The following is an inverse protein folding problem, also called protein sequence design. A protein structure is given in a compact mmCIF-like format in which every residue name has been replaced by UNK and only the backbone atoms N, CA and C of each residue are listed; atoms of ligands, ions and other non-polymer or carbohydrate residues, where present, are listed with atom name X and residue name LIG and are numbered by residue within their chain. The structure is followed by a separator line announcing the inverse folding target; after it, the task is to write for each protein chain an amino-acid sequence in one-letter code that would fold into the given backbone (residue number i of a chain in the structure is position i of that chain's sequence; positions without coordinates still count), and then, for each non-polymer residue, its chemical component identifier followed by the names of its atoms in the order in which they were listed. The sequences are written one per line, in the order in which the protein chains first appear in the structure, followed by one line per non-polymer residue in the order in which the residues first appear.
data_IF_013096500230
#
_entry.id   IF_013096500230
#
_cell.length_a   1.000
_cell.length_b   1.000
_cell.length_c   1.000
_cell.angle_alpha   90.00
_cell.angle_beta   90.00
_cell.angle_gamma   90.00
#
_symmetry.space_group_name_H-M   'P 1'
#
loop_
_entity.id
_entity.type
_entity.pdbx_description
1 polymer ?
#
# COMPACT_ATOMS: atom_id res chain seq x y z
N UNK A 1 -75.59 39.97 19.25
CA UNK A 1 -75.92 40.96 19.69
C UNK A 1 -74.19 41.66 19.17
N UNK A 2 -74.01 42.33 18.17
CA UNK A 2 -73.15 42.99 17.99
C UNK A 2 -71.64 42.73 18.18
N UNK A 3 -70.70 42.57 17.02
CA UNK A 3 -70.50 43.17 15.56
C UNK A 3 -69.14 42.85 15.12
N UNK A 4 -69.06 42.65 13.76
CA UNK A 4 -67.52 42.70 13.02
C UNK A 4 -66.87 43.68 12.73
N UNK A 5 -65.52 43.48 12.95
CA UNK A 5 -64.68 44.53 12.26
C UNK A 5 -63.52 43.71 11.48
N UNK A 6 -63.44 43.97 10.12
CA UNK A 6 -62.57 43.10 9.15
C UNK A 6 -60.89 44.32 9.15
N UNK A 7 -60.02 43.52 8.68
CA UNK A 7 -58.62 44.31 7.83
C UNK A 7 -57.34 43.97 8.73
N UNK A 8 -56.19 44.40 8.30
CA UNK A 8 -55.59 43.58 7.29
C UNK A 8 -54.10 44.25 7.88
N UNK A 9 -52.87 43.52 7.31
CA UNK A 9 -51.78 43.99 6.85
C UNK A 9 -50.60 44.11 8.22
N UNK A 10 -49.75 43.51 7.78
CA UNK A 10 -48.25 43.74 7.30
C UNK A 10 -46.90 43.76 8.56
N UNK A 11 -46.46 43.39 8.37
CA UNK A 11 -44.57 43.96 9.12
C UNK A 11 -44.27 42.92 10.01
N UNK A 12 -43.34 41.70 9.24
CA UNK A 12 -42.00 41.57 9.14
C UNK A 12 -40.97 42.61 10.15
N UNK A 13 -39.80 41.53 10.49
CA UNK A 13 -38.64 41.96 10.89
C UNK A 13 -38.78 40.77 11.97
N UNK A 14 -37.47 39.93 12.22
CA UNK A 14 -36.44 39.52 11.03
C UNK A 14 -35.80 38.91 12.56
N UNK A 15 -35.14 37.39 11.92
CA UNK A 15 -34.07 36.53 11.87
C UNK A 15 -33.52 35.41 11.17
N UNK A 16 -32.54 35.86 10.66
CA UNK A 16 -32.10 34.74 9.66
C UNK A 16 -31.00 34.14 10.31
N UNK A 17 -31.17 32.61 10.32
CA UNK A 17 -30.14 31.68 10.32
C UNK A 17 -30.15 31.05 9.51
N UNK A 18 -29.50 31.10 7.96
CA UNK A 18 -28.93 30.48 7.50
C UNK A 18 -28.28 29.07 8.45
N UNK A 19 -29.28 28.03 7.77
CA UNK A 19 -28.24 26.72 8.31
C UNK A 19 -28.39 26.09 6.38
N UNK A 20 -27.19 26.19 6.24
CA UNK A 20 -26.79 25.35 5.10
C UNK A 20 -25.98 24.08 5.55
N UNK A 21 -27.32 23.11 5.55
CA UNK A 21 -26.80 21.33 6.01
C UNK A 21 -26.26 20.91 4.67
N UNK A 22 -24.67 21.65 4.45
CA UNK A 22 -23.67 20.79 3.65
C UNK A 22 -23.26 19.73 4.42
N UNK A 23 -23.34 18.70 3.50
CA UNK A 23 -21.81 18.04 3.86
C UNK A 23 -22.02 16.78 5.42
N UNK A 24 -22.36 15.18 5.30
CA UNK A 24 -22.00 14.34 5.64
C UNK A 24 -21.42 13.36 4.65
N UNK A 25 -20.88 13.34 3.78
CA UNK A 25 -20.36 12.40 2.68
C UNK A 25 -19.58 11.40 3.74
N UNK A 26 -20.19 10.08 4.54
CA UNK A 26 -19.57 9.33 4.97
C UNK A 26 -18.85 8.16 3.99
N UNK A 27 -17.89 8.57 3.62
CA UNK A 27 -16.84 7.22 2.95
C UNK A 27 -16.39 6.64 4.07
N UNK A 28 -17.19 5.50 4.52
CA UNK A 28 -16.13 4.63 5.14
C UNK A 28 -15.39 3.49 3.73
N UNK A 29 -14.75 4.05 3.73
CA UNK A 29 -13.92 2.99 2.82
C UNK A 29 -12.95 2.11 3.72
N UNK A 30 -13.52 1.34 4.65
CA UNK A 30 -12.54 0.26 5.16
C UNK A 30 -12.50 -0.93 3.98
N UNK A 31 -11.79 -0.50 2.92
CA UNK A 31 -11.14 -1.75 2.24
C UNK A 31 -9.80 -2.43 2.53
N UNK A 32 -10.18 -2.75 3.65
CA UNK A 32 -8.61 -3.23 4.59
C UNK A 32 -8.75 -4.84 3.97
N UNK A 33 -7.92 -4.75 2.89
CA UNK A 33 -7.63 -5.89 1.83
C UNK A 33 -6.38 -6.25 2.42
N UNK A 34 -6.82 -7.54 3.44
CA UNK A 34 -5.98 -8.54 4.01
C UNK A 34 -5.20 -9.21 3.32
N UNK A 35 -4.37 -9.19 2.58
CA UNK A 35 -3.54 -10.57 1.83
C UNK A 35 -3.30 -11.45 2.35
N UNK A 36 -3.92 -13.10 2.68
CA UNK A 36 -3.86 -13.99 2.99
C UNK A 36 -2.51 -14.78 2.64
N UNK A 37 -1.28 -15.19 2.97
CA UNK A 37 -0.71 -16.68 2.29
C UNK A 37 -1.22 -17.65 3.39
N UNK A 38 -1.26 -18.75 3.12
CA UNK A 38 -1.42 -20.17 4.14
C UNK A 38 -0.56 -20.99 3.30
N UNK A 39 0.28 -21.78 4.26
CA UNK A 39 1.08 -22.90 4.43
C UNK A 39 1.06 -23.34 5.56
N UNK A 40 0.36 -24.87 6.04
CA UNK A 40 1.35 -25.86 6.92
C UNK A 40 1.41 -25.43 8.29
N UNK A 41 0.96 -24.23 9.07
CA UNK A 41 0.85 -23.78 9.80
C UNK A 41 1.79 -22.08 10.24
N UNK A 42 2.08 -21.79 8.91
CA UNK A 42 2.79 -20.50 8.52
C UNK A 42 1.80 -19.53 7.82
N UNK A 43 1.47 -18.44 8.00
CA UNK A 43 0.79 -17.48 7.59
C UNK A 43 1.55 -16.12 7.65
N UNK A 44 1.03 -15.18 6.71
CA UNK A 44 1.62 -13.91 6.30
C UNK A 44 0.16 -13.02 6.20
N UNK A 45 -0.21 -12.01 6.67
CA UNK A 45 -0.94 -11.25 6.73
C UNK A 45 0.08 -9.58 6.03
N UNK A 46 -0.90 -8.78 5.65
CA UNK A 46 -0.09 -7.62 4.54
C UNK A 46 -1.48 -6.45 4.77
N UNK A 47 -1.27 -5.47 5.19
CA UNK A 47 -2.35 -4.48 5.33
C UNK A 47 -2.31 -3.91 3.30
N UNK A 48 -3.42 -3.22 3.37
CA UNK A 48 -3.22 -2.57 1.67
C UNK A 48 -2.00 -1.73 1.30
N UNK A 49 -1.25 -2.26 0.06
CA UNK A 49 0.08 -1.24 -0.08
C UNK A 49 -0.50 0.10 -0.77
N UNK A 50 -0.73 1.10 -0.56
CA UNK A 50 -0.98 2.01 -1.61
C UNK A 50 0.26 3.03 -1.71
N UNK A 51 0.33 3.67 -2.89
CA UNK A 51 1.53 4.87 -2.83
C UNK A 51 0.82 6.11 -2.79
N UNK A 52 1.43 7.22 -2.19
CA UNK A 52 0.63 8.35 -2.33
C UNK A 52 1.04 9.21 -4.00
N UNK A 53 0.13 9.97 -4.23
CA UNK A 53 -0.43 10.98 -5.06
C UNK A 53 0.89 11.17 -5.64
N UNK A 54 1.83 11.42 -7.02
CA UNK A 54 2.91 12.08 -7.42
C UNK A 54 2.27 13.27 -8.31
N UNK A 55 2.56 14.47 -7.97
CA UNK A 55 2.85 15.80 -8.82
C UNK A 55 3.79 16.07 -9.59
N UNK A 56 3.57 15.46 -11.28
CA UNK A 56 4.49 15.70 -12.25
C UNK A 56 5.33 17.22 -12.43
N UNK A 57 6.43 17.15 -12.16
CA UNK A 57 7.35 18.36 -12.70
C UNK A 57 8.69 17.49 -13.49
N UNK A 58 8.21 17.78 -14.31
CA UNK A 58 9.31 17.33 -15.19
C UNK A 58 11.01 18.10 -15.13
N UNK A 59 11.05 18.92 -14.21
CA UNK A 59 12.58 19.27 -14.27
C UNK A 59 12.90 18.98 -12.33
N UNK A 60 11.92 18.20 -11.39
CA UNK A 60 12.69 17.62 -10.39
C UNK A 60 12.10 15.89 -10.07
N UNK A 61 13.33 15.82 -9.00
CA UNK A 61 13.47 13.64 -9.34
C UNK A 61 11.90 13.99 -8.14
N UNK A 62 10.95 12.94 -8.53
CA UNK A 62 9.75 12.89 -7.71
C UNK A 62 10.06 11.37 -7.09
N UNK A 63 9.63 11.25 -5.97
CA UNK A 63 9.09 9.72 -5.26
C UNK A 63 7.92 9.94 -4.68
N UNK A 64 7.49 8.50 -4.67
CA UNK A 64 5.83 8.30 -3.38
C UNK A 64 6.26 7.02 -2.45
N UNK A 65 5.85 7.29 -1.24
CA UNK A 65 5.95 6.30 -0.19
C UNK A 65 4.70 5.91 -0.29
N UNK A 66 4.84 4.07 0.53
CA UNK A 66 3.62 3.56 0.84
C UNK A 66 4.48 2.84 2.06
N UNK A 67 3.79 2.45 2.93
CA UNK A 67 3.78 1.85 4.22
C UNK A 67 3.03 0.70 4.50
N UNK A 68 3.57 -0.27 4.86
CA UNK A 68 2.49 -1.37 5.03
C UNK A 68 2.81 -2.33 6.75
N UNK A 69 1.94 -2.79 7.49
CA UNK A 69 2.36 -3.90 8.78
C UNK A 69 2.26 -5.05 7.48
N UNK A 70 3.42 -5.76 7.86
CA UNK A 70 3.01 -7.11 7.40
C UNK A 70 3.35 -8.27 8.75
N UNK A 71 2.16 -8.83 9.30
CA UNK A 71 2.40 -9.81 10.86
C UNK A 71 2.76 -11.44 9.51
N UNK A 72 3.44 -11.81 10.67
CA UNK A 72 4.16 -13.43 10.43
C UNK A 72 3.63 -14.20 11.70
N UNK A 73 2.64 -15.20 11.32
CA UNK A 73 2.02 -16.39 12.02
C UNK A 73 3.15 -17.53 11.91
N UNK A 74 3.69 -18.35 13.03
CA UNK A 74 4.46 -19.14 12.97
C UNK A 74 3.47 -20.49 13.99
N UNK A 75 2.70 -21.04 13.68
CA UNK A 75 1.87 -21.88 14.84
C UNK A 75 2.75 -23.24 14.87
N UNK A 76 3.49 -23.61 14.29
CA UNK A 76 4.07 -24.99 13.88
C UNK A 76 5.15 -25.81 15.05
N UNK A 77 5.23 -24.85 15.77
CA UNK A 77 5.90 -25.21 17.05
C UNK A 77 6.89 -26.11 16.77
N UNK A 78 7.47 -26.29 15.49
CA UNK A 78 8.62 -26.77 15.15
C UNK A 78 10.38 -26.11 14.41
N UNK A 79 9.67 -24.88 14.85
CA UNK A 79 11.35 -23.62 15.11
C UNK A 79 12.00 -23.83 13.40
N UNK A 80 11.36 -24.32 13.33
CA UNK A 80 12.18 -24.82 11.76
C UNK A 80 12.60 -23.69 10.58
N UNK A 81 12.06 -22.53 11.31
CA UNK A 81 12.36 -21.00 10.43
C UNK A 81 11.56 -20.67 9.52
N UNK A 82 11.27 -19.69 8.87
CA UNK A 82 10.85 -19.27 7.41
C UNK A 82 11.17 -17.87 6.97
N UNK A 83 10.96 -17.57 5.64
CA UNK A 83 11.54 -16.31 4.41
C UNK A 83 10.01 -16.26 4.09
N UNK A 84 10.35 -14.94 4.09
CA UNK A 84 8.97 -14.16 3.24
C UNK A 84 10.18 -13.49 2.14
N UNK A 85 9.40 -13.84 0.95
CA UNK A 85 9.92 -13.50 -0.06
C UNK A 85 9.02 -12.69 -1.00
N UNK A 86 9.50 -11.37 -1.87
CA UNK A 86 8.17 -10.66 -2.39
C UNK A 86 9.08 -10.66 -4.13
N UNK A 87 7.92 -10.19 -4.80
CA UNK A 87 8.55 -9.74 -6.26
C UNK A 87 7.11 -8.79 -6.45
N UNK A 88 7.46 -8.00 -7.98
CA UNK A 88 6.28 -7.45 -8.50
C UNK A 88 6.29 -7.06 -10.24
N UNK A 89 5.53 -7.19 -10.75
CA UNK A 89 5.51 -7.03 -11.86
C UNK A 89 5.89 -5.34 -12.28
N UNK A 90 6.11 -5.08 -13.23
CA UNK A 90 6.41 -3.35 -13.50
C UNK A 90 4.60 -2.80 -13.63
N UNK A 91 4.69 -1.32 -13.33
CA UNK A 91 3.76 -0.50 -12.63
C UNK A 91 3.32 -0.31 -14.30
N UNK A 92 1.92 -0.74 -14.74
CA UNK A 92 0.91 -0.46 -16.32
C UNK A 92 0.25 0.61 -16.32
N UNK A 93 0.66 1.71 -17.16
CA UNK A 93 -0.91 2.27 -17.57
C UNK A 93 -1.44 2.09 -18.74
N UNK A 94 -2.49 2.40 -19.27
CA UNK A 94 -3.20 1.91 -20.91
C UNK A 94 -3.76 3.16 -20.85
N UNK A 95 -3.22 3.59 -22.51
CA UNK A 95 -3.32 5.07 -22.76
C UNK A 95 -4.07 4.71 -24.54
N UNK A 96 -4.58 5.23 -24.81
CA UNK A 96 -5.12 6.01 -26.33
C UNK A 96 -4.51 6.87 -26.82
N UNK A 97 -3.53 5.93 -27.89
CA UNK A 97 -2.35 6.91 -28.85
C UNK A 97 -2.76 6.81 -30.23
N UNK A 98 -3.15 8.01 -31.32
CA UNK A 98 -3.66 7.88 -32.40
C UNK A 98 -4.54 7.48 -32.44
N UNK A 99 -5.85 6.40 -31.69
CA UNK A 99 -6.57 5.62 -31.96
C UNK A 99 -5.88 3.80 -31.36
N UNK A 100 -4.83 3.96 -30.82
CA UNK A 100 -4.07 2.43 -30.98
C UNK A 100 -3.87 2.50 -29.04
N UNK A 101 -4.69 1.57 -28.93
CA UNK A 101 -4.16 1.34 -27.17
C UNK A 101 -2.87 1.32 -26.57
N UNK A 102 -2.24 1.86 -26.09
CA UNK A 102 -0.59 0.91 -25.77
C UNK A 102 -0.44 1.09 -24.60
N UNK A 103 0.57 0.35 -24.30
CA UNK A 103 1.03 0.23 -22.20
C UNK A 103 1.67 0.85 -22.35
N UNK A 104 2.41 1.49 -21.26
CA UNK A 104 3.33 1.97 -20.70
C UNK A 104 3.82 1.68 -19.54
N UNK A 105 5.23 1.47 -19.27
CA UNK A 105 5.72 0.48 -18.03
C UNK A 105 6.88 1.59 -16.77
N UNK A 106 6.11 1.69 -15.52
CA UNK A 106 7.29 2.22 -15.07
C UNK A 106 8.37 0.71 -14.39
N UNK A 107 9.55 0.50 -14.24
CA UNK A 107 10.16 -0.59 -14.30
C UNK A 107 9.35 -1.24 -12.53
N UNK A 108 9.64 -2.22 -11.75
CA UNK A 108 9.42 -2.76 -10.64
C UNK A 108 10.77 -2.31 -9.86
N UNK A 109 11.93 -2.17 -10.59
CA UNK A 109 13.33 -1.36 -9.80
C UNK A 109 13.36 -0.13 -9.40
N UNK A 110 12.29 0.79 -10.08
CA UNK A 110 12.19 2.00 -9.47
C UNK A 110 11.59 1.96 -8.10
N UNK A 111 11.05 1.26 -7.34
CA UNK A 111 10.49 0.42 -6.51
C UNK A 111 11.90 0.01 -5.26
N UNK A 112 12.25 0.42 -4.00
CA UNK A 112 12.82 0.34 -3.15
C UNK A 112 12.45 -0.07 -1.26
N UNK A 113 12.87 -1.07 -0.96
CA UNK A 113 12.14 -1.98 0.20
C UNK A 113 12.62 -1.69 1.29
N UNK A 114 12.50 -0.86 2.57
CA UNK A 114 13.52 -1.00 3.72
C UNK A 114 12.41 -1.96 4.98
N UNK A 115 12.66 -3.36 5.39
CA UNK A 115 11.99 -3.93 6.51
C UNK A 115 12.29 -3.41 7.95
N UNK A 116 11.42 -3.24 8.54
CA UNK A 116 11.66 -2.53 10.22
C UNK A 116 10.83 -4.07 10.65
N UNK A 117 11.52 -4.65 12.14
CA UNK A 117 11.06 -5.10 12.83
C UNK A 117 10.41 -4.28 13.86
N UNK A 118 9.14 -4.59 14.23
CA UNK A 118 8.61 -4.31 15.64
C UNK A 118 8.11 -4.91 16.71
N UNK A 119 8.16 -5.84 16.76
CA UNK A 119 8.70 -7.24 17.82
C UNK A 119 7.57 -8.21 17.80
N UNK A 120 7.34 -9.25 18.74
CA UNK A 120 6.10 -10.46 18.62
C UNK A 120 5.26 -9.54 19.40
N UNK A 121 4.10 -10.18 18.62
CA UNK A 121 3.09 -10.24 19.67
C UNK A 121 2.75 -11.21 20.33
N UNK A 122 2.98 -12.43 19.91
CA UNK A 122 3.30 -13.45 20.68
C UNK A 122 4.77 -14.51 20.63
N UNK A 123 5.38 -15.10 21.46
CA UNK A 123 6.60 -15.59 21.39
C UNK A 123 7.52 -14.97 21.47
N UNK A 124 9.25 -15.12 21.17
CA UNK A 124 10.27 -14.59 21.93
C UNK A 124 10.61 -13.82 21.01
N UNK A 125 11.18 -12.89 21.13
CA UNK A 125 11.75 -12.00 20.01
C UNK A 125 13.03 -12.65 19.47
N UNK A 126 12.64 -11.63 18.08
CA UNK A 126 13.94 -12.72 16.65
C UNK A 126 15.03 -11.12 16.88
N UNK A 127 16.29 -11.24 17.39
CA UNK A 127 16.97 -10.37 17.54
C UNK A 127 17.94 -10.37 15.94
N UNK A 128 17.13 -9.61 15.22
CA UNK A 128 18.10 -9.54 13.58
C UNK A 128 19.34 -9.01 13.81
N UNK A 129 20.12 -8.05 14.60
CA UNK A 129 21.27 -7.49 14.90
C UNK A 129 22.00 -8.84 15.69
N UNK A 130 22.05 -9.67 15.97
CA UNK A 130 22.41 -10.99 16.17
C UNK A 130 22.48 -12.08 15.26
N UNK A 131 21.72 -11.76 14.22
CA UNK A 131 22.06 -13.03 13.33
C UNK A 131 20.55 -13.93 12.98
N UNK A 132 20.01 -13.65 14.43
CA UNK A 132 18.70 -14.69 14.43
C UNK A 132 17.83 -14.92 13.15
N UNK A 133 17.86 -13.70 11.89
CA UNK A 133 17.17 -13.68 10.81
C UNK A 133 17.71 -12.72 10.23
N UNK A 134 17.36 -12.46 8.74
CA UNK A 134 17.67 -11.13 7.92
C UNK A 134 16.37 -10.66 7.95
N UNK A 135 16.75 -9.08 7.50
CA UNK A 135 15.92 -7.88 7.31
C UNK A 135 16.32 -7.10 6.02
N UNK A 136 15.59 -7.01 4.80
CA UNK A 136 15.82 -6.49 3.58
C UNK A 136 16.13 -4.98 3.95
N UNK A 137 17.20 -4.80 4.13
CA UNK A 137 17.45 -3.02 4.09
C UNK A 137 17.65 -2.46 2.65
N UNK A 138 16.85 -1.72 2.18
CA UNK A 138 17.25 -0.98 0.51
C UNK A 138 17.25 -2.04 -0.71
N UNK A 139 16.23 -2.99 -0.42
CA UNK A 139 16.25 -4.08 -1.32
C UNK A 139 15.69 -3.47 -2.67
N UNK A 140 16.22 -3.33 -3.80
CA UNK A 140 15.44 -2.68 -5.03
C UNK A 140 14.51 -4.28 -5.63
N UNK A 141 13.17 -4.01 -5.74
CA UNK A 141 12.39 -4.72 -6.43
C UNK A 141 12.93 -5.04 -7.40
N UNK A 142 12.09 -6.79 -8.04
CA UNK A 142 12.49 -7.18 -9.36
C UNK A 142 11.05 -8.47 -9.36
N UNK A 143 10.69 -8.58 -10.73
CA UNK A 143 9.86 -9.36 -10.90
C UNK A 143 10.39 -10.89 -10.60
N UNK A 144 11.61 -11.36 -9.84
CA UNK A 144 11.87 -12.22 -9.70
C UNK A 144 11.98 -12.28 -8.48
N UNK A 145 11.37 -13.39 -7.41
CA UNK A 145 11.20 -13.79 -5.63
C UNK A 145 12.37 -13.55 -5.04
N UNK A 146 12.45 -12.56 -4.30
CA UNK A 146 13.63 -11.85 -3.37
C UNK A 146 13.03 -11.93 -2.19
N UNK A 147 13.95 -12.33 -0.60
CA UNK A 147 14.00 -12.61 0.43
C UNK A 147 13.40 -11.35 1.08
N UNK A 148 12.97 -10.91 1.85
CA UNK A 148 12.87 -9.48 2.32
C UNK A 148 12.39 -9.28 3.91
N UNK A 149 12.28 -10.96 4.40
CA UNK A 149 12.37 -11.00 5.72
C UNK A 149 13.15 -12.48 6.08
N UNK A 150 13.41 -13.10 7.00
CA UNK A 150 13.98 -14.37 7.32
C UNK A 150 13.75 -14.42 8.64
N UNK A 151 13.60 -15.55 9.56
CA UNK A 151 14.19 -16.13 11.02
C UNK A 151 14.26 -17.77 10.39
N UNK A 152 15.48 -17.26 11.09
CA UNK A 152 16.42 -18.67 11.23
C UNK A 152 15.76 -19.68 12.05
N UNK A 153 16.07 -21.42 11.69
CA UNK A 153 15.67 -22.05 12.60
C UNK A 153 15.94 -21.93 14.43
N UNK A 154 15.43 -22.53 15.22
CA UNK A 154 15.12 -22.07 16.45
C UNK A 154 14.93 -20.77 16.85
N UNK A 155 14.71 -20.24 15.84
CA UNK A 155 14.00 -18.22 15.88
C UNK A 155 12.23 -18.25 15.18
N UNK A 156 11.76 -17.43 15.59
CA UNK A 156 10.85 -17.18 14.87
C UNK A 156 9.60 -17.85 14.83
N UNK A 157 9.62 -18.78 16.21
CA UNK A 157 7.91 -19.20 16.32
C UNK A 157 7.41 -18.04 17.22
N UNK A 158 5.85 -18.08 17.07
CA UNK A 158 4.96 -17.06 17.36
C UNK A 158 4.82 -16.23 16.25
N UNK A 159 3.88 -14.64 16.96
CA UNK A 159 3.84 -13.87 15.88
C UNK A 159 4.54 -12.70 16.28
N UNK A 160 4.79 -12.29 14.61
CA UNK A 160 5.65 -11.05 14.49
C UNK A 160 5.11 -10.28 13.64
N UNK A 161 5.61 -8.92 14.23
CA UNK A 161 5.07 -7.87 13.50
C UNK A 161 6.41 -7.13 12.65
N UNK A 162 5.95 -6.66 11.37
CA UNK A 162 7.18 -6.29 10.61
C UNK A 162 6.81 -4.35 10.50
N UNK A 163 6.90 -2.99 9.90
CA UNK A 163 6.65 -2.46 9.20
C UNK A 163 7.56 -2.54 8.06
N UNK A 164 6.98 -2.41 6.65
CA UNK A 164 7.09 -2.39 5.67
C UNK A 164 7.28 -1.61 4.99
N UNK A 165 8.31 -0.66 4.28
CA UNK A 165 8.14 1.07 3.61
C UNK A 165 9.05 0.60 2.10
N UNK A 166 8.21 1.22 1.31
CA UNK A 166 8.46 1.11 -0.33
C UNK A 166 8.63 2.50 -0.61
N UNK A 167 9.87 3.11 -1.02
CA UNK A 167 10.23 4.18 -1.65
C UNK A 167 10.25 3.99 -2.93
N UNK A 168 9.03 4.99 -3.76
CA UNK A 168 9.24 4.52 -5.68
C UNK A 168 9.35 5.79 -5.75
N UNK A 169 10.89 5.62 -6.87
CA UNK A 169 11.43 6.74 -7.09
C UNK A 169 11.23 6.95 -8.72
N UNK A 170 10.05 7.99 -9.04
CA UNK A 170 9.52 7.93 -10.49
C UNK A 170 10.91 8.50 -11.47
N UNK A 171 11.03 7.40 -12.41
CA UNK A 171 11.68 7.94 -13.07
C UNK A 171 11.54 9.05 -14.48
N UNK A 172 12.31 9.84 -14.92
CA UNK A 172 12.15 10.72 -15.49
C UNK A 172 11.31 10.35 -16.98
N UNK A 173 12.12 8.92 -17.49
CA UNK A 173 11.21 7.86 -18.76
C UNK A 173 10.76 6.81 -18.17
N UNK A 174 9.70 6.27 -19.33
CA UNK A 174 8.73 4.83 -18.73
C UNK A 174 8.92 4.60 -20.19
N UNK A 175 8.89 3.27 -20.22
CA UNK A 175 9.09 2.28 -21.64
C UNK A 175 7.60 2.13 -21.92
N UNK A 176 7.49 2.41 -23.21
CA UNK A 176 6.24 1.38 -24.01
C UNK A 176 6.59 0.05 -24.15
N UNK A 177 5.48 -0.60 -25.05
CA UNK A 177 5.65 -2.07 -25.33
C UNK A 177 6.37 -2.25 -26.10
N UNK A 178 6.54 -1.70 -27.08
CA UNK A 178 8.08 -1.93 -27.89
C UNK A 178 8.84 -1.39 -27.40
N UNK A 179 9.15 -0.72 -26.22
CA UNK A 179 11.05 -0.85 -25.51
C UNK A 179 10.97 1.33 -26.10
N UNK A 180 10.67 1.68 -26.32
CA UNK A 180 10.38 3.18 -26.90
C UNK A 180 10.11 3.66 -25.48
N UNK A 181 11.47 4.74 -25.28
CA UNK A 181 11.65 5.73 -24.00
C UNK A 181 10.86 6.90 -23.95
N UNK A 182 9.89 7.02 -23.25
CA UNK A 182 8.97 8.20 -23.44
C UNK A 182 9.17 8.59 -22.15
N UNK A 183 8.64 10.24 -21.87
CA UNK A 183 8.51 10.85 -20.84
C UNK A 183 7.42 10.50 -19.94
N UNK A 184 7.53 10.30 -18.58
CA UNK A 184 6.06 9.77 -17.81
C UNK A 184 4.66 10.24 -18.11
N UNK A 185 3.91 9.50 -17.87
CA UNK A 185 2.72 9.64 -18.41
C UNK A 185 1.73 10.27 -16.64
N UNK A 186 0.82 11.38 -17.23
CA UNK A 186 -0.39 11.29 -16.25
C UNK A 186 -1.43 10.86 -16.52
N UNK A 187 -1.75 9.70 -14.81
CA UNK A 187 -2.79 8.53 -14.84
C UNK A 187 -2.57 8.00 -13.67
N UNK A 188 -3.02 6.90 -13.72
CA UNK A 188 -3.04 5.79 -12.16
C UNK A 188 -2.18 4.63 -13.04
N UNK A 189 -1.03 4.58 -12.46
CA UNK A 189 -0.43 2.89 -12.71
C UNK A 189 -0.53 1.73 -12.16
N UNK A 190 -1.01 0.70 -11.89
CA UNK A 190 -1.01 -0.54 -11.39
C UNK A 190 -0.10 -1.34 -11.60
N UNK A 191 0.43 -1.82 -10.28
CA UNK A 191 1.09 -2.90 -10.49
C UNK A 191 0.68 -4.33 -9.70
N UNK A 192 1.33 -5.35 -9.85
CA UNK A 192 1.08 -6.53 -8.76
C UNK A 192 1.87 -6.76 -8.24
N UNK A 193 2.09 -7.21 -6.87
CA UNK A 193 2.99 -7.58 -5.68
C UNK A 193 2.46 -8.74 -5.00
N UNK A 194 3.35 -9.08 -5.66
CA UNK A 194 3.38 -11.17 -4.68
C UNK A 194 4.33 -11.04 -3.15
N UNK A 195 3.78 -12.28 -2.61
CA UNK A 195 4.53 -12.67 -1.42
C UNK A 195 4.32 -13.99 -1.34
N UNK A 196 5.16 -14.43 -1.06
CA UNK A 196 5.11 -15.58 -0.74
C UNK A 196 6.15 -16.02 0.57
N UNK A 197 5.49 -16.98 1.51
CA UNK A 197 6.24 -17.69 2.84
C UNK A 197 6.44 -19.13 2.59
N UNK A 198 7.71 -19.32 3.03
CA UNK A 198 8.27 -20.45 2.85
C UNK A 198 8.41 -20.83 4.10
N UNK A 199 8.55 -22.22 4.75
CA UNK A 199 8.87 -22.69 6.17
C UNK A 199 9.88 -23.77 6.16
N UNK A 200 10.20 -24.11 6.68
CA UNK A 200 11.42 -24.93 6.81
C UNK A 200 12.86 -24.84 5.99
N UNK A 201 13.32 -23.64 6.51
CA UNK A 201 14.77 -23.13 5.93
C UNK A 201 16.15 -23.37 6.47
#
# INVERSE_FOLDING_TARGET
MIKGFKKQLLGIIGLSVLLLSLGTSAYADVTEQKVEVVGSGLRVFQTALKFDDIRLDVKKSQASKAETTMTVIDGRGSDAGWTVSMSSTDFEIEKSVNGTLEKFYIPASAVEITTDYKGPVTGATINFGSGQGTLSSKLIVSNAPQSIIQAKPSFGGGTHQFNVRYDLKLPQTISKQDGTKIGVLQGSYKALFKYQATSGI
#
